data_IF_833060509784
#
_entry.id   IF_833060509784
#
_cell.length_a   1.000
_cell.length_b   1.000
_cell.length_c   1.000
_cell.angle_alpha   90.00
_cell.angle_beta   90.00
_cell.angle_gamma   90.00
#
_symmetry.space_group_name_H-M   'P 1'
#
loop_
_entity.id
_entity.type
_entity.pdbx_description
1 polymer ?
#
# COMPACT_ATOMS: atom_id res chain seq x y z
N UNK A 1 -8.48 -8.57 37.60
CA UNK A 1 -8.26 -7.98 36.15
C UNK A 1 -7.27 -6.72 36.50
N UNK A 2 -5.93 -6.20 35.43
CA UNK A 2 -5.28 -5.04 35.56
C UNK A 2 -6.39 -4.64 34.44
N UNK A 3 -6.38 -3.01 35.49
CA UNK A 3 -7.17 -2.10 35.06
C UNK A 3 -6.20 -0.89 34.87
N UNK A 4 -6.00 -0.05 33.95
CA UNK A 4 -5.22 0.37 33.18
C UNK A 4 -5.88 1.91 33.63
N UNK A 5 -4.60 2.96 34.12
CA UNK A 5 -4.78 3.97 34.56
C UNK A 5 -6.00 4.77 33.75
N UNK A 6 -5.69 4.75 32.61
CA UNK A 6 -6.71 5.10 31.43
C UNK A 6 -8.71 4.65 31.74
N UNK A 7 -8.38 3.10 31.54
CA UNK A 7 -9.70 2.72 32.23
C UNK A 7 -10.54 3.40 33.55
N UNK A 8 -9.41 3.59 34.44
CA UNK A 8 -9.85 3.64 35.57
C UNK A 8 -10.45 5.10 35.68
N UNK A 9 -10.43 6.48 34.71
CA UNK A 9 -11.11 7.08 35.08
C UNK A 9 -12.17 7.81 34.02
N UNK A 10 -13.20 6.58 33.45
CA UNK A 10 -14.39 6.48 32.81
C UNK A 10 -14.92 5.63 34.00
N UNK A 11 -14.45 5.05 34.98
CA UNK A 11 -15.66 4.71 35.98
C UNK A 11 -15.45 5.08 36.98
N UNK A 12 -17.20 5.00 37.55
CA UNK A 12 -17.24 5.78 38.31
C UNK A 12 -17.17 5.90 39.63
N UNK A 13 -16.64 7.10 40.91
CA UNK A 13 -16.11 6.44 41.97
C UNK A 13 -16.22 5.54 42.87
N UNK A 14 -17.42 4.65 42.76
CA UNK A 14 -17.92 3.69 43.48
C UNK A 14 -17.66 2.28 42.99
N UNK A 15 -16.72 2.49 41.94
CA UNK A 15 -16.72 1.01 41.45
C UNK A 15 -15.88 0.05 42.02
N UNK A 16 -14.85 0.64 42.86
CA UNK A 16 -13.90 -0.24 43.11
C UNK A 16 -13.73 -0.26 45.02
N UNK A 17 -13.33 -1.16 45.44
CA UNK A 17 -13.14 -1.00 47.22
C UNK A 17 -11.71 -0.61 47.48
N UNK A 18 -11.43 -0.31 48.77
CA UNK A 18 -10.37 0.42 48.65
C UNK A 18 -9.04 -0.12 49.03
N UNK A 19 -9.31 -1.30 48.69
CA UNK A 19 -8.14 -2.81 49.11
C UNK A 19 -7.89 -2.85 47.42
N UNK A 20 -9.19 -2.91 46.46
CA UNK A 20 -9.24 -2.95 44.88
C UNK A 20 -8.16 -1.87 44.33
N UNK A 21 -8.55 -0.44 45.02
CA UNK A 21 -7.60 0.70 44.60
C UNK A 21 -5.72 0.75 45.23
N UNK A 22 -5.54 -0.26 45.89
CA UNK A 22 -4.66 -0.94 46.70
C UNK A 22 -3.79 -1.55 45.65
N UNK A 23 -4.08 -2.47 44.50
CA UNK A 23 -3.87 -3.74 44.23
C UNK A 23 -3.33 -3.16 42.74
N UNK A 24 -2.85 -1.81 42.45
CA UNK A 24 -2.48 -1.44 41.21
C UNK A 24 -0.74 -1.65 41.06
N UNK A 25 -1.37 -3.11 39.93
CA UNK A 25 0.46 -3.07 39.09
C UNK A 25 0.06 -1.96 38.52
N UNK A 26 1.24 -0.41 37.67
CA UNK A 26 1.56 0.19 37.18
C UNK A 26 1.79 -0.43 36.15
N UNK A 27 0.45 -0.16 35.36
CA UNK A 27 0.75 -0.21 33.61
C UNK A 27 0.25 1.20 33.38
N UNK A 28 0.82 1.78 32.63
CA UNK A 28 0.50 3.50 32.15
C UNK A 28 -0.79 3.23 31.01
N UNK A 29 -1.26 2.09 30.10
CA UNK A 29 -2.40 1.86 29.68
C UNK A 29 -2.72 0.07 29.24
N UNK A 30 -3.41 -0.21 29.54
CA UNK A 30 -3.87 -1.70 29.09
C UNK A 30 -3.86 -2.25 27.74
N UNK A 31 -3.40 -3.51 27.28
CA UNK A 31 -3.37 -3.69 26.22
C UNK A 31 -4.80 -3.49 25.30
N UNK A 32 -5.75 -3.32 25.83
CA UNK A 32 -7.16 -2.78 24.96
C UNK A 32 -6.66 -1.49 24.44
N UNK A 33 -6.71 -0.74 25.70
CA UNK A 33 -5.87 0.93 25.73
C UNK A 33 -5.17 0.80 24.36
N UNK A 34 -3.93 0.12 24.25
CA UNK A 34 -2.78 0.12 23.51
C UNK A 34 -3.54 -0.52 22.02
N UNK A 35 -4.11 -1.60 21.44
CA UNK A 35 -5.10 -1.85 20.82
C UNK A 35 -5.48 -0.77 19.71
N UNK A 36 -6.47 -0.33 20.77
CA UNK A 36 -7.36 1.03 20.69
C UNK A 36 -6.15 2.16 20.32
N UNK A 37 -5.60 2.31 21.07
CA UNK A 37 -4.25 3.23 20.60
C UNK A 37 -4.01 3.35 18.67
N UNK A 38 -2.84 1.98 19.12
CA UNK A 38 -3.04 1.12 17.25
C UNK A 38 -3.54 1.38 16.54
N UNK A 39 -4.99 0.79 16.69
CA UNK A 39 -5.96 1.04 15.43
C UNK A 39 -6.05 2.15 15.30
N UNK A 40 -6.30 3.65 16.16
CA UNK A 40 -6.67 4.75 15.62
C UNK A 40 -5.46 5.15 14.90
N UNK A 41 -4.42 5.01 15.33
CA UNK A 41 -3.28 5.69 14.93
C UNK A 41 -3.10 5.06 12.94
N UNK A 42 -3.37 3.44 12.93
CA UNK A 42 -3.65 3.22 11.90
C UNK A 42 -4.83 3.75 10.73
N UNK A 43 -5.80 4.10 11.58
CA UNK A 43 -7.04 4.69 10.83
C UNK A 43 -6.53 6.15 10.18
N UNK A 44 -5.56 6.95 11.12
CA UNK A 44 -5.16 8.43 10.57
C UNK A 44 -3.82 7.99 9.42
N UNK A 45 -3.14 7.69 9.85
CA UNK A 45 -1.73 7.19 8.60
C UNK A 45 -2.10 6.84 7.26
N UNK A 46 -1.33 6.97 6.36
CA UNK A 46 -1.60 6.88 4.92
C UNK A 46 -3.30 6.85 3.91
N UNK A 47 -3.68 8.13 4.36
CA UNK A 47 -4.93 8.65 3.87
C UNK A 47 -4.32 9.57 2.84
N UNK A 48 -3.50 9.51 2.16
CA UNK A 48 -2.93 10.31 1.36
C UNK A 48 -1.91 9.19 0.69
N UNK A 49 -1.83 9.33 -1.55
CA UNK A 49 0.01 8.95 -1.56
C UNK A 49 0.63 9.93 -1.20
N UNK A 50 2.07 9.32 -1.91
CA UNK A 50 3.16 9.95 -1.61
C UNK A 50 3.47 10.05 -2.98
N UNK A 51 4.68 11.09 -2.96
CA UNK A 51 5.00 11.84 -3.92
C UNK A 51 5.56 10.84 -4.98
N UNK A 52 6.27 9.51 -4.27
CA UNK A 52 6.59 8.47 -4.87
C UNK A 52 5.62 8.00 -6.06
N UNK A 53 4.23 7.86 -5.47
CA UNK A 53 3.40 7.38 -6.20
C UNK A 53 2.79 8.11 -7.60
N UNK A 54 3.50 9.84 -7.63
CA UNK A 54 3.00 10.27 -8.86
C UNK A 54 4.19 10.18 -10.06
N UNK A 55 3.32 10.02 -11.34
CA UNK A 55 4.57 10.45 -12.57
C UNK A 55 6.00 11.29 -12.89
N UNK A 56 6.98 10.97 -12.34
CA UNK A 56 8.23 11.67 -12.09
C UNK A 56 8.14 13.16 -13.52
N UNK A 57 7.39 12.83 -14.47
CA UNK A 57 7.65 14.03 -15.79
C UNK A 57 6.60 14.91 -15.60
N UNK A 58 4.93 14.16 -15.51
CA UNK A 58 4.00 15.09 -15.64
C UNK A 58 3.18 15.24 -13.64
N UNK A 59 4.18 14.99 -13.22
CA UNK A 59 3.99 15.29 -11.48
C UNK A 59 2.40 15.15 -10.87
N UNK A 60 2.03 14.31 -11.66
CA UNK A 60 0.31 13.59 -11.46
C UNK A 60 0.40 12.18 -10.69
N UNK A 61 -0.32 12.21 -9.38
CA UNK A 61 -0.71 10.87 -9.50
C UNK A 61 -0.93 9.61 -10.48
N UNK A 62 -0.08 8.54 -10.10
CA UNK A 62 -0.15 7.46 -10.85
C UNK A 62 -1.43 7.21 -11.20
N UNK A 63 -2.06 6.25 -11.96
CA UNK A 63 -3.28 5.72 -11.84
C UNK A 63 -3.03 4.19 -11.10
N UNK A 64 -3.98 3.58 -10.57
CA UNK A 64 -3.73 2.66 -9.40
C UNK A 64 -3.91 1.09 -11.00
N UNK A 65 -4.29 1.38 -12.03
CA UNK A 65 -4.08 0.20 -13.21
C UNK A 65 -2.98 0.29 -13.53
N UNK A 66 -2.09 -0.83 -13.40
CA UNK A 66 -1.00 -1.35 -13.98
C UNK A 66 -0.71 -1.32 -15.18
N UNK A 67 -1.94 -1.37 -15.85
CA UNK A 67 -1.37 -1.70 -17.39
C UNK A 67 -1.38 -0.01 -17.88
N UNK A 68 -1.65 1.16 -16.99
CA UNK A 68 -1.36 3.03 -17.33
C UNK A 68 -0.24 3.61 -16.89
N UNK A 69 0.83 2.37 -16.51
CA UNK A 69 2.35 2.83 -16.53
C UNK A 69 2.87 1.98 -16.39
N UNK A 70 4.32 2.47 -16.98
CA UNK A 70 5.42 1.31 -17.26
C UNK A 70 6.63 2.01 -16.00
N UNK A 71 7.15 0.70 -15.82
CA UNK A 71 8.33 1.07 -14.79
C UNK A 71 9.61 0.72 -15.62
N UNK A 72 10.71 1.75 -15.20
CA UNK A 72 11.35 2.28 -16.09
C UNK A 72 12.85 1.49 -14.85
N UNK A 73 13.30 0.45 -15.40
CA UNK A 73 14.68 0.26 -14.99
C UNK A 73 15.25 0.39 -15.04
N UNK A 74 16.17 1.38 -16.14
CA UNK A 74 17.13 2.28 -15.79
C UNK A 74 16.80 3.42 -15.06
N UNK A 75 15.97 3.69 -13.91
CA UNK A 75 15.85 4.55 -12.86
C UNK A 75 15.02 4.87 -12.32
N UNK A 76 14.21 2.99 -12.09
CA UNK A 76 13.54 2.62 -10.97
C UNK A 76 12.28 3.90 -10.45
N UNK A 77 12.10 3.86 -11.99
CA UNK A 77 10.57 5.01 -11.88
C UNK A 77 9.58 4.27 -12.62
N UNK A 78 8.37 4.77 -12.46
CA UNK A 78 7.08 4.42 -12.88
C UNK A 78 6.76 5.74 -13.57
N UNK A 79 6.40 5.69 -15.11
CA UNK A 79 5.90 6.63 -15.75
C UNK A 79 4.71 6.54 -16.05
N UNK A 80 3.74 7.33 -16.48
CA UNK A 80 2.33 6.98 -16.97
C UNK A 80 2.53 6.85 -18.45
N UNK A 81 1.41 6.53 -19.02
CA UNK A 81 1.76 6.17 -20.75
C UNK A 81 1.17 7.36 -21.00
N UNK A 82 0.65 8.17 -21.01
CA UNK A 82 0.48 9.40 -21.34
C UNK A 82 2.06 9.87 -21.48
N UNK A 83 2.46 10.21 -20.49
CA UNK A 83 3.88 10.92 -20.64
C UNK A 83 4.58 10.10 -22.23
N UNK A 84 4.89 8.53 -21.48
CA UNK A 84 5.77 8.16 -22.36
C UNK A 84 5.35 8.10 -23.88
N UNK A 85 4.06 7.89 -24.60
CA UNK A 85 2.90 8.12 -25.59
C UNK A 85 3.77 9.85 -26.05
N UNK A 86 3.26 11.16 -25.35
CA UNK A 86 3.83 11.77 -25.41
C UNK A 86 4.96 12.57 -26.04
N UNK A 87 6.15 11.49 -25.41
CA UNK A 87 7.22 11.51 -25.69
C UNK A 87 7.53 10.86 -27.07
N UNK A 88 7.55 9.50 -27.52
CA UNK A 88 7.12 8.99 -28.83
C UNK A 88 6.58 9.67 -29.70
N UNK A 89 5.67 10.50 -29.47
CA UNK A 89 5.27 11.53 -30.61
C UNK A 89 6.40 12.78 -30.94
N UNK A 90 7.34 12.92 -30.03
CA UNK A 90 8.36 13.53 -30.23
C UNK A 90 9.41 13.00 -30.73
N UNK A 91 9.55 11.77 -31.14
CA UNK A 91 10.80 10.76 -31.58
C UNK A 91 11.73 10.41 -30.32
N UNK A 92 10.79 10.38 -29.18
CA UNK A 92 12.05 9.92 -27.82
C UNK A 92 11.82 8.86 -27.96
N UNK A 93 12.77 7.66 -28.30
CA UNK A 93 12.44 6.36 -28.39
C UNK A 93 13.18 5.53 -26.97
N UNK A 94 14.08 6.60 -26.27
CA UNK A 94 14.71 5.78 -25.05
C UNK A 94 13.85 6.24 -23.99
N UNK A 95 14.38 5.82 -22.78
CA UNK A 95 13.69 6.46 -21.27
C UNK A 95 13.34 7.61 -21.41
N UNK A 96 11.86 8.19 -21.51
CA UNK A 96 11.60 9.16 -21.31
C UNK A 96 11.79 10.33 -19.84
N UNK A 97 12.32 9.81 -18.93
CA UNK A 97 12.57 10.10 -18.18
C UNK A 97 14.06 10.44 -17.68
N UNK A 98 14.91 9.82 -18.01
CA UNK A 98 16.38 9.48 -18.04
C UNK A 98 16.95 9.73 -18.77
N UNK A 99 16.80 9.35 -20.14
CA UNK A 99 17.59 9.30 -21.27
C UNK A 99 17.95 8.09 -21.65
N UNK A 100 17.81 6.66 -21.36
CA UNK A 100 18.33 5.41 -21.15
C UNK A 100 18.18 4.95 -22.39
N UNK A 101 18.87 4.02 -23.22
CA UNK A 101 18.40 3.58 -24.07
C UNK A 101 17.06 2.31 -23.70
N UNK A 102 16.11 2.19 -24.57
CA UNK A 102 15.24 1.43 -24.09
C UNK A 102 15.45 -0.59 -24.40
N UNK A 103 16.41 -0.87 -24.55
CA UNK A 103 16.99 -1.92 -25.14
C UNK A 103 18.28 -2.50 -24.34
N UNK A 104 18.14 -3.19 -23.32
CA UNK A 104 19.09 -3.46 -22.42
C UNK A 104 19.43 -5.14 -22.48
N UNK A 105 19.92 -5.83 -22.56
CA UNK A 105 20.40 -7.29 -22.52
C UNK A 105 19.41 -7.61 -20.68
N UNK A 106 19.42 -8.84 -20.19
CA UNK A 106 18.93 -8.95 -18.95
C UNK A 106 20.60 -8.74 -17.66
N UNK A 107 21.53 -9.25 -18.54
CA UNK A 107 22.73 -9.20 -18.12
C UNK A 107 23.53 -7.64 -17.43
N UNK A 108 23.08 -6.44 -18.49
CA UNK A 108 23.19 -5.04 -18.86
C UNK A 108 22.25 -4.50 -17.86
N UNK A 109 20.76 -4.87 -17.28
CA UNK A 109 20.35 -4.29 -16.53
C UNK A 109 20.40 -4.91 -15.30
N UNK A 110 20.26 -5.84 -14.98
CA UNK A 110 21.26 -6.82 -13.60
C UNK A 110 22.05 -5.65 -13.50
N UNK A 111 23.02 -5.67 -14.44
CA UNK A 111 24.58 -4.60 -13.77
C UNK A 111 23.88 -3.22 -13.51
N UNK A 112 22.91 -2.59 -14.08
CA UNK A 112 22.06 -1.54 -13.59
C UNK A 112 21.38 -1.45 -12.60
N UNK A 113 20.87 -2.55 -12.02
CA UNK A 113 20.01 -2.65 -11.10
C UNK A 113 21.21 -2.55 -9.62
N UNK A 114 22.42 -3.16 -9.87
CA UNK A 114 23.28 -3.61 -8.80
C UNK A 114 23.74 -2.37 -8.35
N UNK A 115 24.13 -1.47 -9.17
CA UNK A 115 24.72 -0.41 -9.28
C UNK A 115 23.96 1.01 -8.70
N UNK A 116 22.66 0.75 -9.18
CA UNK A 116 21.45 1.70 -7.90
C UNK A 116 21.46 1.13 -6.55
N UNK A 117 21.38 0.14 -6.36
CA UNK A 117 21.60 -0.98 -4.98
C UNK A 117 22.32 -0.09 -4.25
N UNK A 118 23.81 -0.38 -5.41
CA UNK A 118 25.04 0.18 -4.52
C UNK A 118 24.98 1.62 -4.40
N UNK A 119 24.29 2.73 -4.60
CA UNK A 119 23.78 4.19 -4.90
C UNK A 119 22.59 4.00 -3.51
N UNK A 120 22.82 3.16 -2.71
CA UNK A 120 21.10 3.01 -1.44
C UNK A 120 19.97 3.58 -2.00
N UNK A 121 19.55 3.10 -3.65
CA UNK A 121 18.29 3.42 -4.25
C UNK A 121 17.39 2.24 -3.13
N UNK A 122 16.49 2.10 -2.77
CA UNK A 122 15.66 1.35 -1.95
C UNK A 122 14.37 0.53 -3.06
N UNK A 123 13.94 1.31 -4.10
CA UNK A 123 13.45 0.64 -4.90
C UNK A 123 13.78 0.13 -6.16
N UNK A 124 15.26 0.29 -6.11
CA UNK A 124 15.92 -1.24 -6.64
C UNK A 124 16.09 -2.31 -5.72
N UNK A 125 16.12 -2.33 -4.52
CA UNK A 125 16.11 -3.58 -3.64
C UNK A 125 15.12 -4.18 -3.58
N UNK A 126 13.75 -3.78 -3.98
CA UNK A 126 12.55 -4.67 -4.19
C UNK A 126 12.31 -4.68 -5.52
N UNK A 127 12.94 -4.10 -6.24
CA UNK A 127 12.76 -4.72 -7.92
C UNK A 127 13.10 -5.68 -8.27
N UNK A 128 15.04 -5.54 -7.31
CA UNK A 128 15.54 -7.33 -7.40
C UNK A 128 15.04 -8.40 -6.73
N UNK A 129 14.66 -7.95 -5.71
CA UNK A 129 13.37 -9.25 -4.99
C UNK A 129 12.31 -9.79 -5.67
N UNK A 130 11.54 -9.07 -6.55
CA UNK A 130 10.66 -9.21 -7.11
C UNK A 130 11.36 -9.84 -8.60
N UNK A 131 12.62 -10.01 -8.68
CA UNK A 131 13.29 -10.62 -9.76
C UNK A 131 13.48 -12.36 -9.29
N UNK A 132 14.11 -11.67 -8.05
CA UNK A 132 14.39 -13.14 -7.68
C UNK A 132 12.86 -14.05 -7.52
N UNK A 133 12.04 -13.28 -6.94
CA UNK A 133 10.79 -14.16 -6.38
C UNK A 133 10.44 -15.00 -8.18
N UNK A 134 10.49 -14.45 -8.93
CA UNK A 134 9.98 -14.66 -10.01
C UNK A 134 10.72 -15.36 -11.01
N UNK A 135 11.94 -15.43 -11.28
CA UNK A 135 13.02 -16.11 -11.65
C UNK A 135 13.67 -15.66 -13.16
N UNK A 136 13.22 -14.24 -12.63
CA UNK A 136 13.79 -13.64 -14.37
C UNK A 136 15.24 -13.07 -14.36
N UNK A 137 15.66 -12.06 -15.86
CA UNK A 137 16.63 -11.69 -15.58
C UNK A 137 17.68 -12.87 -15.87
N UNK A 138 17.44 -13.81 -16.15
CA UNK A 138 18.46 -14.97 -16.25
C UNK A 138 18.87 -15.60 -14.42
N UNK A 139 18.14 -15.06 -13.36
CA UNK A 139 18.04 -15.57 -12.29
C UNK A 139 16.79 -16.62 -12.03
N UNK A 140 17.94 -17.61 -11.04
CA UNK A 140 16.80 -18.76 -10.50
C UNK A 140 15.82 -18.04 -9.78
N UNK A 141 14.49 -18.50 -9.56
CA UNK A 141 13.97 -18.55 -8.74
C UNK A 141 14.17 -18.79 -7.17
N UNK A 142 14.57 -17.71 -6.25
CA UNK A 142 14.78 -17.91 -4.53
C UNK A 142 14.01 -16.95 -4.26
N UNK A 143 13.10 -18.12 -3.08
CA UNK A 143 12.16 -16.88 -2.21
C UNK A 143 12.90 -16.45 -0.98
N UNK A 144 13.87 -16.92 -0.39
CA UNK A 144 14.64 -16.70 0.62
C UNK A 144 15.72 -15.51 0.01
N UNK A 145 16.02 -15.15 -1.10
CA UNK A 145 16.37 -13.61 -1.22
C UNK A 145 15.78 -13.22 -2.05
N UNK A 146 14.37 -13.03 -2.27
CA UNK A 146 13.48 -12.18 -2.38
C UNK A 146 12.86 -11.78 -1.25
N UNK A 147 13.05 -12.66 0.03
CA UNK A 147 12.24 -11.85 1.09
C UNK A 147 13.48 -11.33 2.04
N UNK A 148 14.85 -11.68 1.89
CA UNK A 148 15.94 -10.48 2.20
C UNK A 148 15.83 -9.32 1.79
N UNK A 149 15.38 -9.38 0.52
CA UNK A 149 15.50 -8.36 -0.14
C UNK A 149 14.28 -7.22 0.07
N UNK A 150 13.45 -7.64 0.07
CA UNK A 150 11.93 -7.34 1.08
C UNK A 150 12.04 -6.79 1.98
N UNK A 151 12.08 -6.94 3.14
CA UNK A 151 12.38 -6.94 4.53
C UNK A 151 13.75 -5.64 4.61
N UNK A 152 14.78 -6.19 3.59
CA UNK A 152 15.84 -4.55 3.73
C UNK A 152 15.00 -3.39 2.67
N UNK A 153 14.37 -3.61 1.85
CA UNK A 153 13.61 -2.55 1.43
C UNK A 153 12.19 -1.93 2.12
N UNK A 154 11.80 -2.54 2.73
CA UNK A 154 10.73 -2.21 4.11
C UNK A 154 11.45 -1.82 5.14
N UNK A 155 12.76 -1.87 5.39
CA UNK A 155 13.32 -1.24 6.58
C UNK A 155 14.03 0.33 6.06
N UNK A 156 14.23 0.44 4.77
CA UNK A 156 14.43 1.75 4.11
C UNK A 156 13.26 2.20 3.90
N UNK A 157 12.04 1.93 4.17
CA UNK A 157 10.72 2.71 4.19
C UNK A 157 10.26 2.39 2.97
N UNK A 158 10.19 1.33 2.08
CA UNK A 158 9.42 1.36 0.90
C UNK A 158 8.01 0.26 1.05
N UNK A 159 6.89 1.41 1.51
CA UNK A 159 5.99 0.36 1.38
C UNK A 159 5.28 -0.78 0.92
N UNK A 160 5.39 -0.53 -0.69
CA UNK A 160 5.51 -1.55 -1.78
C UNK A 160 6.25 -2.84 -1.11
N UNK A 161 7.36 -3.11 -0.20
CA UNK A 161 7.93 -3.93 0.08
C UNK A 161 7.09 -4.26 1.37
N UNK A 162 6.83 -3.95 2.31
CA UNK A 162 5.63 -4.34 3.10
C UNK A 162 4.66 -5.07 2.18
N UNK A 163 3.99 -4.72 1.71
CA UNK A 163 2.91 -4.94 0.84
C UNK A 163 3.46 -6.80 0.30
N UNK A 164 4.46 -6.46 -0.73
CA UNK A 164 5.02 -7.93 -1.17
C UNK A 164 5.08 -8.76 -0.11
N UNK A 165 5.78 -8.59 1.02
CA UNK A 165 5.69 -9.73 2.47
C UNK A 165 4.22 -9.58 2.72
N UNK A 166 3.69 -8.69 3.11
CA UNK A 166 1.90 -8.98 3.39
C UNK A 166 1.63 -10.51 2.36
N UNK A 167 1.34 -9.98 1.02
CA UNK A 167 1.10 -10.99 0.09
C UNK A 167 1.79 -12.30 0.63
N UNK A 168 2.84 -12.69 0.27
CA UNK A 168 3.53 -13.96 0.10
C UNK A 168 3.00 -14.82 1.68
N UNK A 169 3.20 -13.75 2.89
CA UNK A 169 2.70 -14.65 3.93
C UNK A 169 1.19 -14.88 4.04
N UNK A 170 0.52 -14.13 3.42
CA UNK A 170 -1.01 -14.40 3.56
C UNK A 170 -1.53 -16.02 2.35
N UNK A 171 -0.48 -15.50 1.41
CA UNK A 171 -1.22 -16.53 0.35
C UNK A 171 -0.68 -18.00 0.73
N UNK A 172 0.90 -17.70 1.30
CA UNK A 172 1.50 -19.28 2.00
C UNK A 172 2.07 -19.97 0.77
N UNK A 173 2.18 -19.92 -0.28
CA UNK A 173 2.33 -20.59 -1.59
C UNK A 173 3.75 -20.59 -2.02
N UNK A 174 4.46 -19.73 -1.13
CA UNK A 174 6.18 -19.70 -1.65
C UNK A 174 6.75 -19.81 -0.26
N UNK A 175 6.26 -19.16 0.81
CA UNK A 175 6.51 -19.23 1.89
C UNK A 175 5.61 -19.48 3.42
N UNK A 176 5.66 -20.34 4.50
CA UNK A 176 4.75 -20.59 4.86
C UNK A 176 3.80 -19.69 5.55
N UNK A 177 2.44 -19.76 5.41
CA UNK A 177 1.07 -19.05 5.93
C UNK A 177 1.27 -18.22 7.29
N UNK A 178 1.38 -16.87 7.22
CA UNK A 178 1.28 -16.48 8.56
C UNK A 178 0.24 -15.31 8.47
N UNK A 179 -1.00 -15.20 8.67
CA UNK A 179 -1.86 -14.47 8.60
C UNK A 179 -1.30 -13.09 9.61
N UNK A 180 -0.69 -13.06 10.66
CA UNK A 180 -0.90 -12.26 11.54
C UNK A 180 0.17 -11.68 11.38
N UNK A 181 1.62 -11.97 10.38
CA UNK A 181 3.12 -11.36 9.99
C UNK A 181 2.65 -10.81 8.41
N UNK A 182 1.44 -11.39 8.01
CA UNK A 182 0.52 -10.68 6.87
C UNK A 182 0.24 -9.15 7.06
N UNK A 183 -1.16 -9.31 8.07
CA UNK A 183 -1.30 -8.33 8.86
C UNK A 183 -0.78 -7.00 9.26
N UNK A 184 0.65 -7.32 10.16
CA UNK A 184 1.77 -6.53 10.67
C UNK A 184 1.93 -5.59 9.08
N UNK A 185 2.32 -6.44 8.49
CA UNK A 185 3.45 -5.85 7.00
C UNK A 185 2.13 -5.39 6.53
N UNK A 186 1.04 -5.77 6.02
CA UNK A 186 -0.18 -4.92 5.40
C UNK A 186 -0.54 -3.19 6.23
N UNK A 187 -0.15 -3.69 7.85
CA UNK A 187 -0.51 -2.43 8.44
C UNK A 187 0.48 -1.10 8.00
N UNK A 188 1.36 -1.36 8.52
CA UNK A 188 2.85 -1.08 7.54
C UNK A 188 3.04 -0.56 6.57
N UNK A 189 2.33 -0.84 5.30
CA UNK A 189 2.20 -0.71 4.22
C UNK A 189 0.96 0.17 4.27
N UNK A 190 0.22 0.12 4.62
CA UNK A 190 -0.95 0.74 5.04
C UNK A 190 -1.13 2.10 5.41
N UNK A 191 -0.14 2.63 6.58
CA UNK A 191 0.48 3.71 7.09
C UNK A 191 1.04 4.45 6.13
N UNK A 192 1.79 3.52 5.35
CA UNK A 192 2.79 4.57 4.47
C UNK A 192 2.13 5.10 3.15
N UNK A 193 0.64 4.84 3.08
CA UNK A 193 -0.37 5.40 2.14
C UNK A 193 -0.54 4.12 0.78
N UNK A 194 0.06 2.85 1.23
CA UNK A 194 -0.05 1.75 0.15
C UNK A 194 -1.52 1.14 -0.12
N UNK A 195 -2.52 1.67 -0.84
CA UNK A 195 -3.64 1.52 -1.39
C UNK A 195 -4.44 0.04 -1.07
N UNK A 196 -3.46 -0.93 -2.09
CA UNK A 196 -4.04 -2.49 -1.75
C UNK A 196 -3.87 -2.73 -0.12
N UNK A 197 -2.90 -2.65 0.44
CA UNK A 197 -2.58 -3.08 1.47
C UNK A 197 -3.75 -2.86 2.54
N UNK A 198 -4.44 -1.11 2.03
CA UNK A 198 -5.50 -1.16 3.00
C UNK A 198 -6.76 -1.94 2.52
N UNK A 199 -7.14 -2.38 1.08
CA UNK A 199 -8.01 -3.02 0.49
C UNK A 199 -7.72 -4.53 1.11
N UNK A 200 -6.61 -4.99 1.41
CA UNK A 200 -6.63 -6.38 2.01
C UNK A 200 -7.18 -6.70 3.29
N UNK A 201 -6.57 -5.32 4.31
CA UNK A 201 -6.97 -5.40 5.44
C UNK A 201 -8.67 -5.24 5.75
N UNK A 202 -9.29 -4.57 4.98
CA UNK A 202 -10.70 -4.15 4.95
C UNK A 202 -10.93 -5.74 4.38
N UNK A 203 -10.22 -6.73 3.95
CA UNK A 203 -10.96 -8.09 3.19
C UNK A 203 -10.77 -9.22 4.56
N UNK A 204 -9.62 -9.03 5.29
CA UNK A 204 -9.37 -9.98 6.30
C UNK A 204 -10.33 -9.31 7.67
N UNK A 205 -10.42 -7.89 7.73
CA UNK A 205 -11.38 -7.42 9.06
C UNK A 205 -12.98 -7.50 8.71
N UNK A 206 -13.29 -7.78 7.05
CA UNK A 206 -14.37 -8.46 6.68
C UNK A 206 -14.61 -9.29 7.39
N UNK A 207 -14.00 -10.65 6.89
CA UNK A 207 -13.96 -11.93 7.13
C UNK A 207 -14.03 -12.29 8.71
N UNK A 208 -13.35 -11.44 9.42
CA UNK A 208 -13.60 -11.69 10.94
C UNK A 208 -14.77 -10.96 11.45
N UNK A 209 -15.73 -10.53 10.31
CA UNK A 209 -16.93 -9.81 11.21
C UNK A 209 -16.58 -8.70 11.46
N UNK A 210 -15.42 -7.82 11.46
CA UNK A 210 -15.34 -6.45 11.74
C UNK A 210 -15.42 -5.58 11.19
N UNK A 211 -17.17 -5.65 10.50
CA UNK A 211 -17.50 -4.57 9.45
C UNK A 211 -17.46 -2.73 9.60
N UNK A 212 -17.06 -2.64 10.56
CA UNK A 212 -16.78 -1.38 10.89
C UNK A 212 -15.36 -1.24 10.37
N UNK A 213 -14.54 -1.87 11.37
CA UNK A 213 -13.10 -1.28 11.19
C UNK A 213 -12.99 -1.63 9.56
N UNK A 214 -13.71 -2.49 8.59
CA UNK A 214 -13.24 -3.02 7.33
C UNK A 214 -13.57 -1.61 6.44
N UNK A 215 -15.14 -1.30 7.31
CA UNK A 215 -15.23 -0.41 6.21
C UNK A 215 -14.70 1.14 6.14
N UNK A 216 -13.81 1.54 7.45
CA UNK A 216 -13.06 2.36 7.72
C UNK A 216 -12.09 2.15 6.58
N UNK A 217 -11.37 0.68 6.60
CA UNK A 217 -10.29 0.81 5.22
C UNK A 217 -10.32 0.45 3.77
N UNK A 218 -11.79 0.48 3.86
CA UNK A 218 -12.47 0.75 2.65
C UNK A 218 -12.73 1.85 2.01
N UNK A 219 -13.23 3.17 3.44
CA UNK A 219 -13.18 4.05 2.80
C UNK A 219 -11.92 4.84 2.41
N UNK A 220 -11.19 4.83 3.53
CA UNK A 220 -9.38 5.29 3.05
C UNK A 220 -9.05 4.66 1.79
N UNK A 221 -9.09 3.65 1.56
CA UNK A 221 -8.57 2.67 0.04
C UNK A 221 -9.50 3.14 -1.36
N UNK A 222 -10.61 3.45 -0.97
CA UNK A 222 -12.01 3.88 -1.89
C UNK A 222 -11.12 6.02 -2.16
N UNK A 223 -10.70 6.62 -1.06
CA UNK A 223 -9.86 8.00 -0.84
C UNK A 223 -8.77 7.98 -2.14
N UNK A 224 -8.02 7.03 -1.99
CA UNK A 224 -6.94 6.61 -2.64
C UNK A 224 -7.06 6.28 -4.27
N UNK A 225 -8.64 5.93 -4.43
CA UNK A 225 -8.83 5.81 -6.22
C UNK A 225 -9.14 4.01 -6.36
N UNK A 226 -9.18 3.76 -5.05
CA UNK A 226 -9.59 2.13 -5.79
C UNK A 226 -11.02 1.80 -5.83
N UNK A 227 -11.35 1.52 -7.37
CA UNK A 227 -12.68 1.31 -7.38
C UNK A 227 -12.91 -0.01 -6.98
N UNK A 228 -12.47 -1.05 -6.34
CA UNK A 228 -13.19 -2.13 -5.78
C UNK A 228 -13.21 -2.31 -4.35
N UNK A 229 -13.02 -1.18 -3.75
CA UNK A 229 -13.07 -0.86 -2.17
C UNK A 229 -14.13 0.25 -2.26
N UNK A 230 -14.98 1.12 -3.30
CA UNK A 230 -15.68 1.74 -3.47
C UNK A 230 -16.93 1.04 -3.47
N UNK A 231 -16.78 -0.31 -4.57
CA UNK A 231 -17.84 -1.55 -4.85
C UNK A 231 -18.48 -2.07 -3.21
N UNK A 232 -16.99 -2.01 -3.10
CA UNK A 232 -17.42 -2.98 -1.41
C UNK A 232 -18.02 -2.29 -0.50
N UNK A 233 -17.80 -0.74 -0.47
CA UNK A 233 -18.48 0.29 0.59
C UNK A 233 -20.02 0.27 0.19
N UNK A 234 -20.41 0.32 -1.25
CA UNK A 234 -21.78 -0.32 -1.85
C UNK A 234 -22.31 -1.15 -1.50
N UNK A 235 -21.81 -2.51 -1.23
CA UNK A 235 -22.42 -3.10 -1.29
C UNK A 235 -22.10 -3.33 0.61
N UNK A 236 -21.66 -3.13 1.28
CA UNK A 236 -21.86 -3.00 2.79
C UNK A 236 -22.81 -1.97 3.03
N UNK A 237 -23.04 -1.06 2.19
CA UNK A 237 -24.73 -0.20 2.12
C UNK A 237 -25.89 -0.87 1.69
N UNK A 238 -25.50 -1.91 0.91
CA UNK A 238 -26.88 -2.34 0.37
C UNK A 238 -27.19 -3.63 1.40
N UNK A 239 -26.12 -4.49 2.16
CA UNK A 239 -26.76 -5.28 3.41
C UNK A 239 -26.95 -4.34 4.74
N UNK A 240 -27.41 -2.68 5.04
CA UNK A 240 -27.32 -2.36 5.80
C UNK A 240 -26.64 -2.10 6.96
N UNK A 241 -24.47 -2.34 6.49
CA UNK A 241 -24.11 -2.03 7.40
C UNK A 241 -23.35 -1.17 7.51
N UNK A 242 -23.58 -0.25 6.12
CA UNK A 242 -23.15 1.26 5.66
C UNK A 242 -24.21 1.53 5.85
N UNK A 243 -24.05 3.23 5.96
CA UNK A 243 -24.70 4.32 6.30
C UNK A 243 -24.80 4.81 5.00
N UNK A 244 -26.28 5.66 3.98
CA UNK A 244 -25.97 6.32 2.84
C UNK A 244 -25.24 7.61 2.97
N UNK A 245 -24.60 8.04 3.77
CA UNK A 245 -23.66 9.14 3.96
C UNK A 245 -22.44 8.87 3.86
N UNK A 246 -22.28 7.33 4.41
CA UNK A 246 -21.28 6.33 4.20
C UNK A 246 -20.50 6.57 3.00
N UNK A 247 -21.30 5.85 1.84
CA UNK A 247 -21.50 5.44 0.58
C UNK A 247 -21.41 7.00 -0.09
N UNK A 248 -22.27 7.95 0.08
CA UNK A 248 -21.94 9.08 -0.84
C UNK A 248 -20.57 9.78 -0.18
N UNK A 249 -20.18 9.29 0.84
CA UNK A 249 -18.63 10.02 1.30
C UNK A 249 -17.48 9.67 0.43
N UNK A 250 -17.57 8.48 0.38
CA UNK A 250 -16.63 6.80 -0.49
C UNK A 250 -16.75 7.34 -2.08
N UNK A 251 -18.01 7.77 -2.58
CA UNK A 251 -18.03 7.81 -4.06
C UNK A 251 -17.47 9.11 -4.36
N UNK A 252 -17.63 10.44 -3.72
CA UNK A 252 -16.80 11.68 -3.65
C UNK A 252 -15.83 11.93 -3.55
N UNK A 253 -14.68 10.76 -2.74
CA UNK A 253 -13.49 10.94 -2.54
C UNK A 253 -13.16 10.18 -3.77
N UNK A 254 -13.65 8.88 -3.78
CA UNK A 254 -13.07 8.55 -4.68
C UNK A 254 -13.22 9.20 -6.37
N UNK A 255 -14.44 9.62 -6.63
CA UNK A 255 -14.13 10.79 -7.83
C UNK A 255 -13.20 12.00 -7.83
N UNK A 256 -13.08 12.75 -6.70
CA UNK A 256 -11.71 13.38 -6.81
C UNK A 256 -10.46 12.60 -6.82
N UNK A 257 -10.38 11.44 -6.20
CA UNK A 257 -8.67 10.74 -6.78
C UNK A 257 -8.46 10.82 -8.09
N UNK A 258 -9.98 10.00 -9.02
CA UNK A 258 -9.68 9.76 -10.16
C UNK A 258 -9.61 11.02 -11.04
N UNK A 259 -10.21 12.18 -10.66
CA UNK A 259 -9.77 13.34 -11.29
C UNK A 259 -8.57 13.65 -11.21
N UNK A 260 -7.92 13.79 -9.61
CA UNK A 260 -6.24 14.01 -9.35
C UNK A 260 -5.36 13.11 -10.60
N UNK A 261 -5.73 11.89 -10.64
CA UNK A 261 -4.52 11.11 -11.54
C UNK A 261 -5.27 11.35 -13.05
N UNK A 262 -6.37 12.33 -13.49
CA UNK A 262 -6.52 11.95 -15.17
C UNK A 262 -5.51 13.51 -15.47
N UNK A 263 -5.32 13.12 -16.76
CA UNK A 263 -4.79 13.65 -17.51
C UNK A 263 -4.99 13.71 -19.44
N UNK A 264 -4.83 14.85 -19.93
CA UNK A 264 -4.82 14.90 -21.38
C UNK A 264 -4.80 13.78 -22.17
N UNK A 265 -3.33 13.98 -21.86
CA UNK A 265 -2.26 12.65 -22.63
C UNK A 265 -2.47 11.30 -22.04
N UNK A 266 -2.67 11.47 -21.05
CA UNK A 266 -3.00 9.27 -20.56
C UNK A 266 -4.48 9.10 -21.40
N UNK A 267 -5.65 10.20 -21.51
CA UNK A 267 -6.92 9.85 -21.94
C UNK A 267 -6.66 9.67 -23.99
N UNK A 268 -5.74 10.76 -24.47
CA UNK A 268 -5.20 10.00 -25.40
C UNK A 268 -4.45 8.80 -26.07
N UNK A 269 -3.59 8.28 -25.11
CA UNK A 269 -2.52 7.00 -24.77
C UNK A 269 -3.82 5.85 -25.24
N UNK A 270 -4.46 6.13 -23.64
CA UNK A 270 -5.69 5.44 -23.71
C UNK A 270 -6.50 4.66 -25.33
N UNK A 271 -6.84 5.90 -25.48
CA UNK A 271 -7.88 5.66 -27.03
C UNK A 271 -7.05 5.13 -28.05
N UNK A 272 -5.28 5.36 -28.03
CA UNK A 272 -4.68 4.71 -29.03
C UNK A 272 -4.49 3.46 -28.98
N UNK A 273 -4.11 2.70 -27.97
CA UNK A 273 -3.45 1.75 -27.02
C UNK A 273 -4.63 0.69 -26.77
N UNK A 274 -5.85 1.20 -26.88
CA UNK A 274 -7.13 0.05 -27.10
C UNK A 274 -7.37 -0.51 -28.08
N UNK A 275 -7.03 -0.44 -28.93
CA UNK A 275 -7.11 -0.88 -30.34
C UNK A 275 -6.21 -1.48 -31.11
#
# INVERSE_FOLDING_TARGET
MKICGACVRELPDDSYSVEQRGLRQSIRRCEECVAAGNQLVLMKKGRTRSEADDCPICQLPLPLDIDESSFRECCMKKVCNGCVFAAGKLGMWDCPFCRAPTRMTYSQALAMIRKRIDAGDPVAILFLGNKYRFGEYGLEKNMTSAVELYERAAELGVKEAHFSLGVLYDEGADVEKDTAKAIKHYEAAAMGGHVYARYNLSIIEGIAGNHVIALQHMMISAKLGHEKSLSNVKRLFMAGLATKADYAAALRMYQNAVEEMSSPDRAEANAVLRH
#
